data_IF_124581002999
#
_entry.id   IF_124581002999
#
_cell.length_a   1.000
_cell.length_b   1.000
_cell.length_c   1.000
_cell.angle_alpha   90.00
_cell.angle_beta   90.00
_cell.angle_gamma   90.00
#
_symmetry.space_group_name_H-M   'P 1'
#
loop_
_entity.id
_entity.type
_entity.pdbx_description
1 polymer ?
#
# COMPACT_ATOMS: atom_id res chain seq x y z
N UNK A 1 -40.01 -56.53 -26.09
CA UNK A 1 -38.91 -55.49 -26.71
C UNK A 1 -38.99 -55.14 -25.77
N UNK A 2 -37.54 -55.65 -25.42
CA UNK A 2 -36.11 -55.31 -25.74
C UNK A 2 -35.86 -54.13 -24.75
N UNK A 3 -34.73 -54.44 -23.32
CA UNK A 3 -33.57 -54.64 -23.02
C UNK A 3 -32.58 -53.41 -23.45
N UNK A 4 -32.23 -52.80 -22.50
CA UNK A 4 -30.39 -53.00 -21.95
C UNK A 4 -30.01 -52.11 -20.94
N UNK A 5 -30.13 -52.81 -19.97
CA UNK A 5 -28.59 -53.11 -19.17
C UNK A 5 -27.74 -52.27 -19.18
N UNK A 6 -27.32 -52.07 -17.59
CA UNK A 6 -27.06 -50.92 -16.97
C UNK A 6 -25.26 -51.87 -16.08
N UNK A 7 -23.84 -51.89 -16.38
CA UNK A 7 -22.80 -52.26 -16.00
C UNK A 7 -21.94 -51.60 -15.39
N UNK A 8 -21.52 -52.00 -14.16
CA UNK A 8 -20.97 -51.43 -12.84
C UNK A 8 -19.52 -52.70 -12.76
N UNK A 9 -18.52 -52.02 -12.13
CA UNK A 9 -16.92 -52.49 -11.56
C UNK A 9 -15.94 -52.68 -12.30
N UNK A 10 -14.97 -52.15 -11.61
CA UNK A 10 -14.32 -51.93 -10.50
C UNK A 10 -13.14 -52.38 -10.16
N UNK A 11 -12.19 -51.90 -9.59
CA UNK A 11 -11.21 -52.07 -8.28
C UNK A 11 -9.93 -52.44 -8.85
N UNK A 12 -8.47 -51.93 -8.64
CA UNK A 12 -8.27 -52.08 -7.13
C UNK A 12 -7.10 -51.53 -7.20
N UNK A 13 -6.61 -50.69 -5.98
CA UNK A 13 -5.95 -50.89 -4.58
C UNK A 13 -4.53 -49.92 -4.57
N UNK A 14 -3.79 -49.85 -3.87
CA UNK A 14 -3.79 -50.13 -2.39
C UNK A 14 -3.27 -48.94 -1.67
N UNK A 15 -3.04 -48.20 -0.63
CA UNK A 15 -2.27 -48.36 0.71
C UNK A 15 -1.60 -47.13 0.76
N UNK A 16 -1.14 -46.66 1.61
CA UNK A 16 -1.49 -46.34 3.27
C UNK A 16 -0.71 -45.60 3.98
N UNK A 17 -1.35 -45.09 5.05
CA UNK A 17 -0.65 -43.83 6.43
C UNK A 17 -0.21 -43.10 6.68
N UNK A 18 -0.58 -42.42 7.03
CA UNK A 18 0.30 -41.36 7.93
C UNK A 18 1.38 -40.90 8.79
N UNK A 19 1.76 -40.04 8.97
CA UNK A 19 2.79 -40.05 10.55
C UNK A 19 3.09 -38.04 9.91
N UNK A 20 2.52 -37.53 11.15
CA UNK A 20 3.83 -36.14 11.91
C UNK A 20 4.86 -36.26 11.92
N UNK A 21 5.72 -36.06 11.53
CA UNK A 21 7.39 -35.98 11.88
C UNK A 21 7.91 -34.49 11.99
N UNK A 22 7.87 -33.78 13.11
CA UNK A 22 8.57 -32.89 13.39
C UNK A 22 10.02 -33.18 13.14
N UNK A 23 10.69 -32.40 12.33
CA UNK A 23 12.51 -33.20 11.93
C UNK A 23 13.18 -31.01 12.10
N UNK A 24 13.56 -31.00 13.28
CA UNK A 24 14.99 -29.94 13.45
C UNK A 24 16.04 -30.69 13.15
N UNK A 25 16.78 -30.16 11.90
CA UNK A 25 17.98 -30.89 11.38
C UNK A 25 18.66 -29.44 10.53
N UNK A 26 19.64 -29.00 11.32
CA UNK A 26 20.88 -28.74 11.36
C UNK A 26 21.64 -28.70 10.07
N UNK A 27 22.12 -27.37 9.77
CA UNK A 27 22.52 -26.93 9.01
C UNK A 27 23.75 -26.69 8.45
N UNK A 28 24.64 -28.26 7.98
CA UNK A 28 25.82 -28.08 8.10
C UNK A 28 26.32 -28.75 6.88
N UNK A 29 26.77 -27.33 6.15
CA UNK A 29 27.03 -27.69 4.67
C UNK A 29 28.07 -26.27 4.25
N UNK A 30 29.56 -26.58 4.39
CA UNK A 30 30.61 -25.52 4.26
C UNK A 30 31.02 -25.31 2.77
N UNK A 31 30.42 -24.24 2.29
CA UNK A 31 31.39 -23.81 1.02
C UNK A 31 32.36 -22.82 1.16
N UNK A 32 33.02 -23.71 0.17
CA UNK A 32 35.01 -23.35 0.28
C UNK A 32 34.80 -21.93 -0.12
N UNK A 33 35.20 -20.99 -0.19
CA UNK A 33 35.69 -19.37 -0.64
C UNK A 33 37.22 -19.55 -1.49
N UNK A 34 37.47 -19.25 -2.65
CA UNK A 34 38.56 -19.26 -3.15
C UNK A 34 39.41 -17.86 -2.32
N UNK A 35 40.39 -17.96 -2.04
CA UNK A 35 41.45 -16.97 -1.88
C UNK A 35 41.73 -15.78 -2.91
N UNK A 36 41.78 -14.27 -2.97
CA UNK A 36 42.68 -13.72 -4.07
C UNK A 36 43.00 -12.43 -3.32
N UNK A 37 43.76 -11.37 -3.05
CA UNK A 37 44.38 -10.40 -3.07
C UNK A 37 44.32 -9.50 -2.65
N UNK A 38 44.66 -8.43 -1.98
CA UNK A 38 44.22 -6.88 -1.74
C UNK A 38 44.67 -5.95 -2.65
N UNK A 39 42.47 -5.86 -2.74
CA UNK A 39 42.43 -4.77 -4.07
C UNK A 39 42.34 -3.54 -2.79
N UNK A 40 42.98 -2.13 -3.10
CA UNK A 40 42.89 -1.34 -2.29
C UNK A 40 41.43 -0.35 -3.05
N UNK A 41 40.91 0.68 -2.30
CA UNK A 41 39.66 1.04 -2.38
C UNK A 41 39.54 2.56 -3.75
N UNK A 42 39.16 2.30 -4.08
CA UNK A 42 39.05 3.49 -4.95
C UNK A 42 38.49 4.63 -4.05
N UNK A 43 39.53 6.10 -4.71
CA UNK A 43 39.34 7.40 -4.11
C UNK A 43 37.92 7.96 -3.93
N UNK A 44 37.72 8.34 -2.72
CA UNK A 44 35.68 9.40 -2.97
C UNK A 44 36.11 10.06 -3.63
N UNK A 45 35.04 9.73 -4.78
CA UNK A 45 34.63 10.38 -5.47
C UNK A 45 33.93 11.33 -4.57
N UNK A 46 33.95 12.85 -4.24
CA UNK A 46 33.52 14.15 -3.92
C UNK A 46 31.98 13.89 -4.49
N UNK A 47 30.89 13.40 -4.78
CA UNK A 47 29.48 13.13 -4.85
C UNK A 47 28.71 14.63 -4.39
N UNK A 48 28.34 15.41 -4.63
CA UNK A 48 28.02 16.32 -4.39
C UNK A 48 25.68 15.63 -3.89
N UNK A 49 26.14 15.30 -2.61
CA UNK A 49 24.86 14.66 -2.45
C UNK A 49 23.78 15.88 -1.78
N UNK A 50 22.72 16.28 -2.89
CA UNK A 50 21.37 17.08 -2.62
C UNK A 50 21.17 16.85 -1.51
N UNK A 51 20.89 17.71 -0.61
CA UNK A 51 20.12 17.33 0.55
C UNK A 51 18.68 16.56 0.00
N UNK A 52 18.60 15.44 1.02
CA UNK A 52 17.26 14.82 0.76
C UNK A 52 16.05 15.62 0.52
N UNK A 53 16.01 16.56 1.36
CA UNK A 53 15.18 17.44 1.38
C UNK A 53 14.76 17.96 -0.41
N UNK A 54 15.59 17.77 -1.29
CA UNK A 54 15.31 18.78 -2.66
C UNK A 54 14.78 17.80 -3.33
N UNK A 55 14.52 16.50 -3.55
CA UNK A 55 14.21 15.36 -4.07
C UNK A 55 12.83 15.56 -4.41
N UNK A 56 11.94 16.00 -3.53
CA UNK A 56 10.58 16.17 -3.68
C UNK A 56 9.91 17.22 -4.59
N UNK A 57 10.23 18.02 -5.63
CA UNK A 57 10.70 19.03 -6.28
C UNK A 57 10.07 18.98 -7.49
N UNK A 58 10.21 17.64 -8.42
CA UNK A 58 10.18 17.48 -9.56
C UNK A 58 9.10 16.61 -9.69
N UNK A 59 8.24 15.70 -9.18
CA UNK A 59 7.60 14.80 -9.16
C UNK A 59 5.71 15.33 -9.74
N UNK A 60 5.42 15.18 -10.59
CA UNK A 60 4.04 15.57 -10.86
C UNK A 60 2.93 15.71 -10.12
N UNK A 61 2.73 16.17 -9.34
CA UNK A 61 1.05 15.85 -8.61
C UNK A 61 -0.08 15.43 -9.31
N UNK A 62 -1.05 14.69 -8.64
CA UNK A 62 -1.94 14.37 -9.56
C UNK A 62 -2.98 16.01 -10.08
N UNK A 63 -3.23 16.03 -10.72
CA UNK A 63 -3.99 17.03 -10.75
C UNK A 63 -5.75 16.86 -10.92
N UNK A 64 -6.44 18.03 -10.85
CA UNK A 64 -8.23 18.13 -10.79
C UNK A 64 -8.75 17.19 -12.36
N UNK A 65 -7.69 17.08 -13.42
CA UNK A 65 -7.83 17.42 -14.81
C UNK A 65 -8.00 16.02 -14.72
N UNK A 66 -6.98 15.38 -13.76
CA UNK A 66 -6.80 13.67 -13.90
C UNK A 66 -7.55 13.49 -13.04
N UNK A 67 -8.40 14.06 -12.14
CA UNK A 67 -9.48 12.88 -11.79
C UNK A 67 -10.85 12.93 -12.50
N UNK A 68 -10.95 13.81 -13.34
CA UNK A 68 -11.75 13.77 -13.90
C UNK A 68 -12.04 13.15 -15.32
N UNK A 69 -10.73 13.22 -15.86
CA UNK A 69 -10.45 12.07 -16.94
C UNK A 69 -10.51 10.79 -16.34
N UNK A 70 -10.19 10.52 -15.54
CA UNK A 70 -9.99 8.43 -14.67
C UNK A 70 -11.63 8.55 -14.39
N UNK A 71 -12.32 9.75 -13.77
CA UNK A 71 -13.48 8.99 -13.47
C UNK A 71 -14.53 7.92 -13.63
N UNK A 72 -14.67 8.13 -15.15
CA UNK A 72 -15.54 7.26 -15.97
C UNK A 72 -14.51 6.07 -15.90
N UNK A 73 -13.30 5.85 -16.02
CA UNK A 73 -12.62 4.11 -16.09
C UNK A 73 -12.93 3.66 -14.63
N UNK A 74 -12.99 4.85 -13.84
CA UNK A 74 -12.85 4.18 -11.80
C UNK A 74 -14.33 3.48 -11.84
N UNK A 75 -15.13 4.59 -12.16
CA UNK A 75 -17.07 4.21 -12.22
C UNK A 75 -16.92 2.40 -12.84
N UNK A 76 -16.35 2.21 -14.19
CA UNK A 76 -16.39 1.14 -15.19
C UNK A 76 -15.98 0.02 -14.17
N UNK A 77 -14.45 -0.01 -13.41
CA UNK A 77 -13.91 -0.98 -12.53
C UNK A 77 -15.23 -0.98 -11.35
N UNK A 78 -15.60 0.13 -10.72
CA UNK A 78 -16.52 -0.55 -9.68
C UNK A 78 -17.82 -1.09 -9.92
N UNK A 79 -18.13 -0.97 -11.37
CA UNK A 79 -19.15 -1.90 -11.82
C UNK A 79 -18.58 -3.28 -11.82
N UNK A 80 -17.51 -3.28 -12.82
CA UNK A 80 -16.95 -4.66 -13.04
C UNK A 80 -16.95 -5.40 -11.94
N UNK A 81 -16.37 -4.66 -10.31
CA UNK A 81 -16.54 -5.34 -9.22
C UNK A 81 -18.08 -6.05 -8.50
N UNK A 82 -18.91 -4.77 -8.51
CA UNK A 82 -20.21 -5.04 -8.26
C UNK A 82 -20.95 -6.39 -8.81
N UNK A 83 -20.73 -6.94 -10.17
CA UNK A 83 -21.05 -8.01 -11.37
C UNK A 83 -20.26 -9.28 -10.31
N UNK A 84 -18.95 -9.12 -10.16
CA UNK A 84 -18.25 -9.97 -9.68
C UNK A 84 -18.29 -10.62 -8.54
N UNK A 85 -18.92 -9.61 -7.44
CA UNK A 85 -19.79 -9.59 -6.36
C UNK A 85 -20.99 -10.70 -6.55
N UNK A 86 -21.37 -10.94 -7.65
CA UNK A 86 -22.72 -11.53 -7.81
C UNK A 86 -24.18 -10.06 -7.59
N UNK A 87 -23.85 -8.58 -7.99
CA UNK A 87 -24.57 -7.98 -7.33
C UNK A 87 -25.54 -7.65 -8.78
N UNK A 88 -26.35 -7.41 -9.29
CA UNK A 88 -26.98 -6.49 -10.11
C UNK A 88 -26.72 -4.96 -10.07
N UNK A 89 -25.77 -4.41 -10.97
CA UNK A 89 -25.94 -2.61 -10.70
C UNK A 89 -27.36 -2.34 -11.36
N UNK A 90 -28.24 -2.61 -12.14
CA UNK A 90 -29.08 -2.22 -12.30
C UNK A 90 -29.96 -2.16 -11.59
N UNK A 91 -30.31 -2.52 -10.38
CA UNK A 91 -30.54 -2.48 -9.12
C UNK A 91 -31.01 -0.68 -8.90
N UNK A 92 -31.86 -0.46 -8.47
CA UNK A 92 -32.18 1.24 -7.80
C UNK A 92 -31.32 1.47 -7.18
N UNK A 93 -30.73 1.01 -5.30
CA UNK A 93 -29.72 1.29 -5.55
C UNK A 93 -28.36 1.49 -5.53
N UNK A 94 -28.13 0.48 -6.20
CA UNK A 94 -26.82 0.40 -6.99
C UNK A 94 -26.45 1.27 -8.48
N UNK A 95 -27.50 1.54 -8.94
CA UNK A 95 -26.98 2.59 -10.10
C UNK A 95 -26.35 3.97 -10.56
N UNK A 96 -26.41 4.80 -8.61
CA UNK A 96 -24.76 5.54 -8.71
C UNK A 96 -24.07 5.26 -8.13
N UNK A 97 -23.75 3.48 -7.05
CA UNK A 97 -23.13 3.30 -6.66
C UNK A 97 -21.88 3.29 -7.41
N UNK A 98 -21.08 3.13 -8.37
CA UNK A 98 -19.87 3.01 -9.09
C UNK A 98 -19.54 4.89 -9.02
N UNK A 99 -20.19 5.49 -9.02
CA UNK A 99 -20.30 7.01 -9.53
C UNK A 99 -19.13 7.23 -8.08
N UNK A 100 -20.35 7.29 -7.02
CA UNK A 100 -20.29 7.53 -5.25
C UNK A 100 -18.91 6.82 -5.20
N UNK A 101 -18.81 5.35 -5.27
CA UNK A 101 -17.42 4.38 -5.22
C UNK A 101 -16.29 5.00 -5.48
N UNK A 102 -16.49 5.55 -7.03
CA UNK A 102 -15.21 6.24 -7.58
C UNK A 102 -14.68 7.54 -6.74
N UNK A 103 -15.82 8.32 -6.78
CA UNK A 103 -15.52 9.81 -6.37
C UNK A 103 -14.98 9.47 -4.81
N UNK A 104 -15.62 8.51 -4.05
CA UNK A 104 -15.05 8.26 -2.74
C UNK A 104 -13.54 7.87 -2.69
N UNK A 105 -13.24 7.35 -3.56
CA UNK A 105 -11.68 6.92 -3.65
C UNK A 105 -10.69 7.52 -4.27
N UNK A 106 -11.46 8.38 -5.04
CA UNK A 106 -10.62 9.90 -5.57
C UNK A 106 -10.60 10.62 -3.97
N UNK A 107 -11.22 10.67 -3.22
CA UNK A 107 -11.03 11.45 -2.18
C UNK A 107 -10.49 11.20 -1.00
N UNK A 108 -10.42 9.80 -0.71
CA UNK A 108 -9.52 9.22 0.13
C UNK A 108 -7.74 9.27 -0.20
N UNK A 109 -7.87 9.29 -1.90
CA UNK A 109 -6.51 9.47 -2.10
C UNK A 109 -5.90 10.68 -2.79
N UNK A 110 -6.67 11.60 -1.95
CA UNK A 110 -6.66 13.06 -2.32
C UNK A 110 -5.21 13.31 -2.08
N UNK A 111 -4.49 13.26 -1.05
CA UNK A 111 -3.19 13.94 -0.79
C UNK A 111 -2.38 13.72 -1.34
N UNK A 112 -2.48 12.78 -2.82
CA UNK A 112 -1.45 12.69 -3.60
C UNK A 112 -1.59 14.22 -4.84
N UNK A 113 -2.62 14.97 -4.49
CA UNK A 113 -2.36 16.13 -5.63
C UNK A 113 -2.28 17.21 -4.52
N UNK A 114 -1.71 16.64 -3.15
CA UNK A 114 -1.34 18.24 -2.54
C UNK A 114 0.08 18.40 -2.23
N UNK A 115 0.37 19.60 -2.03
CA UNK A 115 1.84 19.95 -2.17
C UNK A 115 2.08 20.78 -0.44
N UNK A 116 2.96 19.59 0.18
CA UNK A 116 2.56 19.72 2.04
C UNK A 116 2.99 21.17 2.31
N UNK A 117 4.31 21.68 1.47
CA UNK A 117 5.02 22.49 1.84
C UNK A 117 5.03 23.88 0.95
N UNK A 118 4.18 24.51 -0.27
CA UNK A 118 3.65 25.44 -0.91
C UNK A 118 2.59 25.80 -0.37
N UNK A 119 1.92 25.01 -0.05
CA UNK A 119 0.13 25.66 -0.19
C UNK A 119 -0.36 25.17 0.89
N UNK A 120 0.15 24.29 2.03
CA UNK A 120 -0.74 23.75 2.88
C UNK A 120 -0.17 24.53 4.45
N UNK A 121 1.49 25.17 4.47
CA UNK A 121 2.25 25.77 5.62
C UNK A 121 2.11 27.13 5.13
N UNK A 122 1.30 27.61 4.31
CA UNK A 122 0.58 29.10 4.04
C UNK A 122 0.95 30.08 5.34
N UNK A 123 2.75 30.46 5.32
CA UNK A 123 3.24 31.11 5.83
C UNK A 123 3.26 31.72 7.31
N UNK A 124 2.01 30.16 7.95
CA UNK A 124 1.93 30.21 9.20
C UNK A 124 2.94 30.02 10.38
N UNK A 125 4.49 30.38 10.05
CA UNK A 125 5.40 30.28 11.27
C UNK A 125 5.77 31.93 11.21
N UNK A 126 5.47 31.42 12.69
CA UNK A 126 5.31 32.92 14.03
C UNK A 126 6.22 32.71 14.39
N UNK A 127 7.34 33.57 14.58
CA UNK A 127 8.44 33.92 15.05
C UNK A 127 8.38 34.35 16.83
N UNK A 128 7.92 33.24 17.78
CA UNK A 128 7.55 33.80 18.97
C UNK A 128 9.08 32.97 19.74
N UNK A 129 9.65 33.63 20.23
CA UNK A 129 10.91 32.88 21.73
C UNK A 129 10.16 32.38 22.59
N UNK A 130 9.82 31.33 22.17
CA UNK A 130 9.11 29.99 22.92
C UNK A 130 9.92 28.51 22.86
N UNK A 131 10.75 28.33 23.75
CA UNK A 131 11.83 27.57 23.92
C UNK A 131 10.55 26.20 24.44
N UNK A 132 9.59 26.09 25.13
CA UNK A 132 8.95 25.00 25.52
C UNK A 132 8.43 24.20 24.80
N UNK A 133 8.19 22.67 24.81
CA UNK A 133 7.53 21.71 23.79
C UNK A 133 6.12 22.22 23.68
N UNK A 134 5.96 21.86 22.63
CA UNK A 134 4.41 22.29 21.92
C UNK A 134 4.38 20.99 21.68
N UNK A 135 2.83 20.89 21.97
CA UNK A 135 2.45 19.23 21.68
C UNK A 135 0.59 19.58 21.37
N UNK A 136 0.55 19.14 20.21
CA UNK A 136 -0.94 19.02 19.35
C UNK A 136 -1.08 17.54 19.82
N UNK A 137 -2.46 16.97 20.14
CA UNK A 137 -2.95 15.59 20.85
C UNK A 137 -4.44 15.79 19.94
N UNK A 138 -4.57 14.09 19.78
CA UNK A 138 -6.11 14.21 19.65
C UNK A 138 -6.41 14.89 18.09
N UNK A 139 -5.62 14.77 17.02
CA UNK A 139 -5.98 14.72 15.97
C UNK A 139 -6.47 13.27 15.20
N UNK A 140 -7.83 13.32 14.75
CA UNK A 140 -8.90 12.31 14.51
C UNK A 140 -7.65 12.11 13.17
N UNK A 141 -7.56 10.92 12.58
CA UNK A 141 -6.83 10.68 11.23
C UNK A 141 -7.48 9.14 10.29
N UNK A 142 -7.86 9.65 9.24
CA UNK A 142 -8.36 9.11 8.33
C UNK A 142 -7.74 8.68 7.14
N UNK A 143 -7.34 7.13 7.24
CA UNK A 143 -6.39 6.70 5.60
C UNK A 143 -6.54 5.30 5.44
N UNK A 144 -6.01 4.67 4.36
CA UNK A 144 -6.24 3.31 3.69
C UNK A 144 -5.17 2.70 3.62
N UNK A 145 -5.90 1.36 3.97
CA UNK A 145 -4.37 -0.08 3.65
C UNK A 145 -4.59 -0.08 2.76
N UNK A 146 -3.52 0.05 2.13
CA UNK A 146 -2.79 -0.01 0.75
C UNK A 146 -3.27 -1.30 -0.27
N UNK A 147 -2.49 -2.54 1.25
CA UNK A 147 -3.02 -4.28 1.24
C UNK A 147 -4.25 -4.69 0.92
N UNK A 148 -5.43 -3.92 1.71
CA UNK A 148 -6.62 -4.08 1.37
C UNK A 148 -8.07 -3.32 0.86
N UNK A 149 -7.22 -2.35 0.56
CA UNK A 149 -8.28 -1.35 0.73
C UNK A 149 -9.51 -0.83 1.42
N UNK A 150 -9.13 -0.88 2.67
CA UNK A 150 -9.92 -0.87 3.92
C UNK A 150 -9.32 0.14 4.93
N UNK A 151 -10.25 0.72 4.95
CA UNK A 151 -10.05 2.44 5.79
C UNK A 151 -9.33 1.70 7.20
N UNK A 152 -8.26 2.69 8.07
CA UNK A 152 -7.94 2.68 9.04
C UNK A 152 -7.95 4.34 9.47
N UNK A 153 -8.60 3.81 10.83
CA UNK A 153 -9.32 5.05 11.66
C UNK A 153 -8.18 5.11 13.19
N UNK A 154 -7.64 6.07 13.46
CA UNK A 154 -6.96 6.94 14.49
C UNK A 154 -6.82 8.02 15.07
N UNK A 155 -6.07 8.28 16.21
CA UNK A 155 -5.10 9.19 16.51
C UNK A 155 -3.99 9.82 15.81
N UNK A 156 -3.51 10.63 15.97
CA UNK A 156 -2.61 11.29 15.63
C UNK A 156 -1.81 12.13 16.65
N UNK A 157 -0.92 12.11 17.15
CA UNK A 157 -0.45 13.08 18.15
C UNK A 157 0.95 13.84 17.87
N UNK A 158 1.38 14.82 17.71
CA UNK A 158 2.47 15.88 17.11
C UNK A 158 3.42 16.15 17.81
N UNK A 159 4.11 16.29 18.51
CA UNK A 159 5.24 16.83 19.44
C UNK A 159 6.64 18.02 18.69
N UNK A 160 6.56 19.05 19.02
CA UNK A 160 7.77 19.90 18.25
C UNK A 160 8.74 18.75 19.50
N UNK A 161 9.88 18.55 18.19
CA UNK A 161 11.24 18.23 18.64
C UNK A 161 12.46 19.38 18.51
N UNK A 162 11.96 20.18 19.73
CA UNK A 162 13.20 21.31 20.09
C UNK A 162 14.63 20.58 19.58
N UNK A 163 15.75 20.66 18.55
CA UNK A 163 17.22 20.15 18.86
C UNK A 163 17.71 20.73 19.99
N UNK A 164 17.55 19.72 20.81
CA UNK A 164 18.57 20.31 22.60
C UNK A 164 19.56 19.54 22.14
N UNK A 165 20.40 20.29 21.66
CA UNK A 165 22.26 19.82 21.83
C UNK A 165 23.22 20.45 20.75
N UNK A 166 23.98 21.66 21.24
CA UNK A 166 24.95 21.78 20.78
C UNK A 166 25.52 23.27 21.53
#
# INVERSE_FOLDING_TARGET
MEHSKQTQFGSSDKKDAGASSVVNGHCDGMVKRPAGGPSQPPAAESGSQRPVMESWREDRTRSVEDNEMSLPSLAAAYTTILRGLGEDPQRQGLLKTPWRAATAMQFFTKGYQEKIIADVLNDAIFDEDHDEMVIVKDIDMFSMCEHHLVPIFGRVSINSCSPSGG
#
